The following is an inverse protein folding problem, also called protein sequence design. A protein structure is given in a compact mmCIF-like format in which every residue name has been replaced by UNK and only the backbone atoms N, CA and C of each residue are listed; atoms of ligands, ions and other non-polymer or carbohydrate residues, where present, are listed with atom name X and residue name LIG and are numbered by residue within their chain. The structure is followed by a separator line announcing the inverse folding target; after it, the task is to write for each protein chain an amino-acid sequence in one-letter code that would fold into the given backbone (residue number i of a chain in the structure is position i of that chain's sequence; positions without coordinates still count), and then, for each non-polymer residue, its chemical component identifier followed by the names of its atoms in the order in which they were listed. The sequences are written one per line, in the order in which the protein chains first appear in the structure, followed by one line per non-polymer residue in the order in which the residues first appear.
data_IF_229911662476
#
_entry.id   IF_229911662476
#
_cell.length_a   1.000
_cell.length_b   1.000
_cell.length_c   1.000
_cell.angle_alpha   90.00
_cell.angle_beta   90.00
_cell.angle_gamma   90.00
#
_symmetry.space_group_name_H-M   'P 1'
#
loop_
_entity.id
_entity.type
_entity.pdbx_description
1 polymer ?
#
# COMPACT_ATOMS: atom_id res chain seq x y z
N UNK A 1 -25.22 5.06 -11.32
CA UNK A 1 -24.03 5.74 -11.01
C UNK A 1 -24.28 6.84 -10.96
N UNK A 2 -24.90 7.96 -9.73
CA UNK A 2 -25.10 9.49 -9.74
C UNK A 2 -23.65 10.07 -10.23
N UNK A 3 -23.93 11.21 -11.54
CA UNK A 3 -23.24 12.29 -11.85
C UNK A 3 -22.43 12.64 -10.46
N UNK A 4 -20.84 12.50 -10.46
CA UNK A 4 -20.33 13.17 -9.37
C UNK A 4 -19.84 15.04 -9.60
N UNK A 5 -20.48 15.34 -8.62
CA UNK A 5 -20.01 17.09 -8.53
C UNK A 5 -18.75 17.70 -8.89
N UNK A 6 -19.14 18.94 -9.80
CA UNK A 6 -17.68 19.07 -10.85
C UNK A 6 -16.27 20.14 -10.04
N UNK A 7 -16.99 19.73 -8.06
CA UNK A 7 -15.69 20.26 -7.85
C UNK A 7 -14.63 18.69 -7.28
N UNK A 8 -15.78 17.68 -7.28
CA UNK A 8 -14.93 16.22 -7.04
C UNK A 8 -14.21 15.50 -8.34
N UNK A 9 -13.84 16.58 -9.01
CA UNK A 9 -13.08 16.27 -10.40
C UNK A 9 -11.81 16.16 -10.31
N UNK A 10 -10.84 15.00 -10.82
CA UNK A 10 -9.56 14.78 -10.56
C UNK A 10 -8.80 15.66 -11.42
N UNK A 11 -7.63 16.48 -10.76
CA UNK A 11 -7.23 17.50 -12.01
C UNK A 11 -6.02 16.34 -12.17
N UNK A 12 -5.91 16.15 -13.81
CA UNK A 12 -4.69 15.12 -14.26
C UNK A 12 -3.65 15.71 -13.57
N UNK A 13 -2.70 14.95 -13.21
CA UNK A 13 -1.39 15.32 -12.74
C UNK A 13 -0.78 14.30 -13.94
N UNK A 14 0.04 14.70 -14.44
CA UNK A 14 0.95 14.23 -15.56
C UNK A 14 1.76 13.27 -15.29
N UNK A 15 1.95 11.97 -15.20
CA UNK A 15 2.61 10.97 -14.84
C UNK A 15 4.76 11.54 -14.75
N UNK A 16 5.27 12.54 -13.69
CA UNK A 16 6.33 12.70 -13.60
C UNK A 16 7.41 11.54 -13.54
N UNK A 17 8.52 11.93 -13.12
CA UNK A 17 9.54 11.04 -13.20
C UNK A 17 9.29 10.24 -11.90
N UNK A 18 9.56 10.61 -10.68
CA UNK A 18 8.96 10.14 -9.38
C UNK A 18 7.72 9.26 -9.42
N UNK A 19 6.45 9.34 -9.84
CA UNK A 19 5.56 8.64 -10.17
C UNK A 19 5.99 7.31 -10.55
N UNK A 20 6.76 7.28 -12.00
CA UNK A 20 7.48 6.72 -12.86
C UNK A 20 8.40 5.25 -11.90
N UNK A 21 9.21 6.07 -11.02
CA UNK A 21 10.21 5.62 -10.16
C UNK A 21 9.15 4.45 -8.99
N UNK A 22 8.51 5.60 -8.49
CA UNK A 22 7.16 4.46 -7.44
C UNK A 22 6.73 3.83 -8.23
N UNK A 23 6.22 3.62 -8.79
CA UNK A 23 5.40 2.54 -9.32
C UNK A 23 6.49 1.57 -10.31
N UNK A 24 7.52 1.46 -10.69
CA UNK A 24 8.28 0.67 -10.41
C UNK A 24 8.50 -0.15 -9.46
N UNK A 25 9.36 0.36 -8.25
CA UNK A 25 10.03 -0.12 -7.28
C UNK A 25 8.79 -1.03 -6.73
N UNK A 26 7.41 -0.44 -6.45
CA UNK A 26 6.34 -1.52 -5.88
C UNK A 26 5.91 -2.45 -6.39
N UNK A 27 6.03 -2.21 -7.96
CA UNK A 27 5.73 -3.64 -8.90
C UNK A 27 7.41 -4.32 -8.82
N UNK A 28 8.55 -3.80 -9.13
CA UNK A 28 9.86 -4.90 -8.68
C UNK A 28 9.90 -5.99 -7.00
N UNK A 29 9.57 -5.16 -5.67
CA UNK A 29 9.47 -5.47 -4.55
C UNK A 29 8.13 -6.35 -4.46
N UNK A 30 7.18 -6.54 -5.11
CA UNK A 30 5.89 -7.51 -5.16
C UNK A 30 5.28 -7.14 -4.18
N UNK A 31 5.01 -5.41 -4.16
CA UNK A 31 3.88 -4.96 -2.98
C UNK A 31 2.74 -4.72 -3.17
N UNK A 32 1.99 -4.09 -2.66
CA UNK A 32 0.92 -3.74 -2.48
C UNK A 32 0.50 -1.77 -2.11
N UNK A 33 -0.16 -1.56 -2.40
CA UNK A 33 -0.47 -0.04 -2.02
C UNK A 33 -2.35 -0.06 -2.18
N UNK A 34 -2.66 0.43 -0.40
CA UNK A 34 -3.97 1.16 -0.37
C UNK A 34 -4.56 1.84 -1.80
N UNK A 35 -3.04 2.85 -2.27
CA UNK A 35 -3.39 3.57 -3.29
C UNK A 35 -3.77 3.46 -4.40
N UNK A 36 -3.80 1.93 -4.95
CA UNK A 36 -3.77 1.11 -5.85
C UNK A 36 -5.02 0.36 -5.34
N UNK A 37 -5.10 -0.88 -4.51
CA UNK A 37 -5.79 -1.81 -4.26
C UNK A 37 -7.36 -0.76 -3.83
N UNK A 38 -7.56 0.07 -3.24
CA UNK A 38 -8.69 1.14 -2.68
C UNK A 38 -8.90 1.85 -3.98
N UNK A 39 -8.46 2.22 -5.03
CA UNK A 39 -8.90 2.81 -6.14
C UNK A 39 -8.80 4.42 -5.59
N UNK A 40 -7.72 5.24 -4.95
CA UNK A 40 -7.66 6.30 -4.52
C UNK A 40 -7.43 7.44 -5.46
N UNK A 41 -8.32 8.40 -5.51
CA UNK A 41 -7.73 9.60 -6.79
C UNK A 41 -6.84 9.84 -6.38
N UNK A 42 -6.34 10.40 -5.49
CA UNK A 42 -5.17 10.94 -5.25
C UNK A 42 -3.69 10.49 -5.33
N UNK A 43 -3.62 9.20 -5.89
CA UNK A 43 -2.56 8.01 -6.67
C UNK A 43 -1.75 8.55 -7.13
N UNK A 44 -2.56 9.47 -7.94
CA UNK A 44 -1.30 9.91 -9.47
C UNK A 44 -0.20 11.41 -8.63
N UNK A 45 -0.94 12.60 -7.79
CA UNK A 45 -0.65 12.92 -6.93
C UNK A 45 0.54 12.47 -5.97
N UNK A 46 0.65 11.72 -4.96
CA UNK A 46 1.12 10.93 -3.86
C UNK A 46 2.08 10.30 -4.69
N UNK A 47 2.12 9.12 -5.78
CA UNK A 47 3.31 8.96 -6.35
C UNK A 47 4.09 10.27 -7.18
N UNK A 48 3.74 11.12 -7.28
CA UNK A 48 4.48 12.44 -8.26
C UNK A 48 5.35 12.78 -6.93
N UNK A 49 4.79 13.45 -5.61
CA UNK A 49 5.54 13.89 -4.59
C UNK A 49 6.16 12.59 -3.71
N UNK A 50 6.34 11.49 -4.35
CA UNK A 50 7.21 10.61 -4.12
C UNK A 50 7.12 9.61 -2.91
N UNK A 51 5.99 9.40 -2.76
CA UNK A 51 5.08 8.60 -1.59
C UNK A 51 3.67 7.74 -1.79
N UNK A 52 4.00 6.98 -0.62
CA UNK A 52 2.38 5.67 -1.03
C UNK A 52 2.05 4.91 0.44
N UNK A 53 1.42 4.27 0.31
CA UNK A 53 0.67 3.79 1.46
C UNK A 53 1.11 2.35 1.38
N UNK A 54 1.61 1.33 1.83
CA UNK A 54 1.66 0.00 1.79
C UNK A 54 0.38 -0.71 2.23
N UNK A 55 0.16 -1.78 1.82
CA UNK A 55 -0.74 -2.51 1.76
C UNK A 55 0.30 -3.92 2.19
N UNK A 56 -0.06 -4.34 3.66
CA UNK A 56 0.59 -5.90 4.04
C UNK A 56 -0.76 -6.67 4.04
N UNK A 57 -0.29 -7.87 4.00
CA UNK A 57 -0.87 -9.36 4.24
C UNK A 57 -1.60 -9.50 3.32
N UNK A 58 -1.21 -8.90 1.93
CA UNK A 58 -1.65 -9.12 0.39
C UNK A 58 -2.53 -8.28 -0.14
N UNK A 59 -3.35 -8.20 -1.55
CA UNK A 59 -4.18 -7.45 -2.01
C UNK A 59 -5.85 -7.53 -1.61
N UNK A 60 -6.19 -9.16 -0.99
CA UNK A 60 -7.55 -9.74 -0.98
C UNK A 60 -7.62 -9.44 0.75
N UNK A 61 -8.86 -9.08 1.27
CA UNK A 61 -9.54 -8.79 2.70
C UNK A 61 -10.76 -10.45 2.94
N UNK A 62 -10.13 -10.68 3.99
CA UNK A 62 -11.32 -11.40 4.30
C UNK A 62 -12.82 -11.16 4.37
N UNK A 63 -12.84 -9.39 4.71
CA UNK A 63 -14.30 -9.19 4.94
C UNK A 63 -14.59 -8.43 3.66
N UNK A 64 -16.03 -7.71 3.50
CA UNK A 64 -16.42 -7.65 2.04
C UNK A 64 -17.23 -5.61 2.83
N UNK A 65 -16.36 -4.92 3.30
CA UNK A 65 -16.78 -3.76 3.96
C UNK A 65 -17.85 -2.94 2.73
N UNK A 66 -18.90 -2.48 3.24
CA UNK A 66 -19.83 -2.23 1.80
C UNK A 66 -19.11 -1.04 1.28
N UNK A 67 -18.20 -0.05 2.17
CA UNK A 67 -17.86 1.18 1.21
C UNK A 67 -16.04 1.14 0.38
N UNK A 68 -15.68 0.01 0.91
CA UNK A 68 -13.97 -0.18 0.82
C UNK A 68 -13.81 -0.93 -0.56
N UNK A 69 -12.98 -0.47 -1.55
CA UNK A 69 -12.79 -0.91 -3.00
C UNK A 69 -11.37 -2.51 -3.02
N UNK A 70 -11.31 -2.59 -2.15
CA UNK A 70 -10.20 -3.54 -2.13
C UNK A 70 -11.26 -4.72 -2.14
N UNK A 71 -10.46 -5.96 -2.70
CA UNK A 71 -11.07 -7.12 -3.42
C UNK A 71 -11.71 -7.94 -2.25
N UNK A 72 -12.93 -8.15 -1.63
CA UNK A 72 -13.34 -10.11 -0.60
C UNK A 72 -12.47 -10.34 -1.68
N UNK A 73 -11.75 -11.40 -2.17
CA UNK A 73 -11.56 -12.88 -2.44
C UNK A 73 -10.81 -13.59 -1.59
N UNK A 74 -10.20 -14.65 -1.80
CA UNK A 74 -9.77 -15.70 -1.47
C UNK A 74 -8.00 -15.00 -0.61
N UNK A 75 -8.03 -15.32 0.39
CA UNK A 75 -6.65 -14.52 0.95
C UNK A 75 -5.52 -15.20 0.91
N UNK A 76 -4.61 -14.92 0.42
CA UNK A 76 -3.49 -15.16 -0.10
C UNK A 76 -2.45 -16.07 1.21
N UNK A 77 -1.60 -17.17 0.95
CA UNK A 77 -0.58 -17.60 2.29
C UNK A 77 0.00 -16.36 2.15
N UNK A 78 0.37 -16.29 3.82
CA UNK A 78 0.99 -15.09 4.60
C UNK A 78 2.75 -14.91 4.11
N UNK A 79 3.08 -14.25 3.28
CA UNK A 79 4.43 -13.88 3.51
C UNK A 79 5.06 -13.14 4.15
N UNK A 80 5.99 -14.01 4.75
CA UNK A 80 6.95 -13.71 6.09
C UNK A 80 8.29 -12.30 5.50
N UNK A 81 8.52 -12.75 4.66
CA UNK A 81 9.25 -11.98 3.51
C UNK A 81 8.90 -10.62 3.17
N UNK A 82 7.55 -10.17 3.12
CA UNK A 82 7.19 -9.22 3.11
C UNK A 82 7.61 -7.55 3.51
N UNK A 83 7.63 -8.05 4.66
CA UNK A 83 8.05 -6.68 5.69
C UNK A 83 9.45 -6.00 5.42
N UNK A 84 10.48 -7.13 4.99
CA UNK A 84 11.83 -6.53 4.57
C UNK A 84 11.64 -6.18 3.12
N UNK A 85 10.94 -6.39 2.53
CA UNK A 85 10.14 -5.64 1.19
C UNK A 85 9.95 -4.45 0.83
N UNK A 86 8.92 -3.82 1.89
CA UNK A 86 8.66 -2.53 2.70
C UNK A 86 9.65 -1.80 2.94
N UNK A 87 10.42 -2.52 3.56
CA UNK A 87 11.59 -1.58 4.10
C UNK A 87 12.14 -0.72 3.01
N UNK A 88 13.35 -2.19 1.94
CA UNK A 88 13.53 -2.06 1.35
C UNK A 88 13.21 -0.73 0.21
N UNK A 89 11.78 -0.94 -0.27
CA UNK A 89 11.01 -0.17 -0.61
C UNK A 89 10.87 1.12 0.11
N UNK A 90 10.17 1.27 1.11
CA UNK A 90 10.69 2.82 1.79
C UNK A 90 11.87 3.18 2.00
N UNK A 91 13.51 2.54 1.91
CA UNK A 91 14.53 3.29 1.58
C UNK A 91 14.84 3.84 0.00
N UNK A 92 14.56 2.49 -1.08
CA UNK A 92 14.77 3.44 -2.08
C UNK A 92 13.74 4.85 -2.68
N UNK A 93 12.88 4.62 -2.01
CA UNK A 93 11.70 5.87 -2.08
C UNK A 93 12.38 7.05 -1.07
N UNK A 94 13.25 6.74 -0.49
CA UNK A 94 13.85 8.04 0.80
C UNK A 94 12.39 8.36 1.41
N UNK A 95 12.07 8.06 1.88
CA UNK A 95 10.79 7.98 2.83
C UNK A 95 11.34 8.04 4.37
N UNK A 96 10.92 9.76 4.73
CA UNK A 96 11.35 9.76 6.89
C UNK A 96 9.66 9.17 7.46
N UNK A 97 8.49 9.42 6.68
CA UNK A 97 7.92 8.84 6.99
C UNK A 97 6.55 8.47 6.40
N UNK A 98 6.40 7.05 7.12
CA UNK A 98 5.91 5.33 6.15
C UNK A 98 4.48 5.28 6.97
N UNK A 99 3.89 5.20 5.95
CA UNK A 99 2.08 4.18 6.29
C UNK A 99 2.45 3.03 5.95
N UNK A 100 1.71 2.36 6.82
CA UNK A 100 1.81 0.68 6.54
C UNK A 100 0.07 1.18 7.16
N UNK A 101 -0.72 -0.32 6.08
CA UNK A 101 -2.06 -0.61 6.48
C UNK A 101 -2.05 -2.07 6.01
N UNK A 102 -3.13 -2.71 6.35
CA UNK A 102 -3.15 -4.44 6.12
C UNK A 102 -4.38 -4.35 5.38
N UNK A 103 -5.21 -5.72 4.89
CA UNK A 103 -5.89 -5.78 4.82
C UNK A 103 -6.74 -7.07 5.89
N UNK A 104 -8.00 -7.06 6.21
CA UNK A 104 -8.48 -8.17 7.29
C UNK A 104 -7.89 -9.72 6.80
N UNK A 105 -7.23 -10.54 8.14
CA UNK A 105 -6.86 -11.24 7.89
C UNK A 105 -7.25 -12.79 9.09
N UNK A 106 -8.68 -12.92 8.82
CA UNK A 106 -9.71 -13.85 9.89
C UNK A 106 -8.91 -15.36 9.70
N UNK A 107 -8.57 -15.46 8.72
CA UNK A 107 -8.00 -16.60 8.66
C UNK A 107 -6.53 -17.02 9.20
N UNK A 108 -5.78 -15.73 10.32
CA UNK A 108 -4.64 -15.76 10.74
C UNK A 108 -4.94 -16.09 12.40
N UNK A 109 -4.14 -16.73 12.90
CA UNK A 109 -4.40 -17.11 14.79
C UNK A 109 -4.25 -15.78 15.49
N UNK A 110 -3.51 -15.05 15.09
CA UNK A 110 -3.09 -13.43 15.83
C UNK A 110 -3.57 -12.69 14.62
N UNK A 111 -4.47 -13.02 13.48
CA UNK A 111 -4.94 -11.80 12.85
C UNK A 111 -4.14 -10.95 12.48
N UNK A 112 -2.33 -10.95 11.96
CA UNK A 112 -1.56 -10.41 11.36
C UNK A 112 -1.08 -9.17 12.20
N UNK A 113 -1.15 -9.34 13.62
CA UNK A 113 -0.78 -8.69 14.34
C UNK A 113 0.83 -8.87 14.40
N UNK A 114 1.51 -10.25 14.13
CA UNK A 114 2.93 -10.32 14.06
C UNK A 114 3.64 -9.59 12.80
N UNK A 115 2.76 -9.86 11.63
CA UNK A 115 3.16 -9.47 10.00
C UNK A 115 3.27 -7.43 10.47
N UNK A 116 2.43 -6.80 10.80
CA UNK A 116 2.93 -5.31 11.16
C UNK A 116 3.96 -5.20 11.93
N UNK A 117 4.23 -6.09 13.33
CA UNK A 117 5.44 -5.50 13.83
C UNK A 117 6.58 -6.40 13.68
N UNK A 118 6.88 -7.19 12.84
CA UNK A 118 8.42 -7.51 11.67
C UNK A 118 8.29 -6.45 10.54
N UNK A 119 7.59 -5.78 9.97
CA UNK A 119 7.15 -4.78 9.12
C UNK A 119 7.89 -3.42 9.87
N UNK A 120 7.25 -3.43 10.95
CA UNK A 120 7.82 -1.99 11.82
C UNK A 120 9.44 -2.10 12.39
N UNK A 121 10.04 -3.62 12.96
CA UNK A 121 11.16 -3.70 13.07
C UNK A 121 12.18 -3.71 11.80
N UNK A 122 11.45 -4.10 10.64
CA UNK A 122 12.48 -4.42 9.65
C UNK A 122 12.85 -2.77 9.18
N UNK A 123 11.57 -2.08 8.80
CA UNK A 123 11.64 -0.48 8.71
C UNK A 123 12.58 0.14 9.34
N UNK A 124 12.84 0.23 10.40
CA UNK A 124 13.50 0.80 11.77
C UNK A 124 14.80 0.03 11.70
N UNK A 125 15.35 -0.81 11.25
CA UNK A 125 16.17 -1.44 11.31
C UNK A 125 17.27 -1.26 9.72
N UNK A 126 16.35 -0.71 8.75
CA UNK A 126 17.17 -0.80 7.38
C UNK A 126 17.28 1.27 7.62
N UNK A 127 16.23 1.94 8.36
CA UNK A 127 16.05 3.09 8.18
C UNK A 127 15.95 3.74 9.40
N UNK A 128 17.20 3.91 10.10
CA UNK A 128 17.31 4.84 11.64
C UNK A 128 16.98 6.13 11.19
N UNK A 129 16.04 6.70 11.69
CA UNK A 129 15.82 8.26 12.13
C UNK A 129 14.78 8.52 10.63
#
# INVERSE_FOLDING_TARGET
MKRKPDFLKINKVPVGENASKIIKIIKEDRLHTVCTEASCPNKGKCFAEGTATFLILGPNCSRSCKFCNIKSEEVLPEDIGEGGRVADAAYKMGLSYIVVTSVTRDDLPDKGASAFARTIRAIREKIPH
#
